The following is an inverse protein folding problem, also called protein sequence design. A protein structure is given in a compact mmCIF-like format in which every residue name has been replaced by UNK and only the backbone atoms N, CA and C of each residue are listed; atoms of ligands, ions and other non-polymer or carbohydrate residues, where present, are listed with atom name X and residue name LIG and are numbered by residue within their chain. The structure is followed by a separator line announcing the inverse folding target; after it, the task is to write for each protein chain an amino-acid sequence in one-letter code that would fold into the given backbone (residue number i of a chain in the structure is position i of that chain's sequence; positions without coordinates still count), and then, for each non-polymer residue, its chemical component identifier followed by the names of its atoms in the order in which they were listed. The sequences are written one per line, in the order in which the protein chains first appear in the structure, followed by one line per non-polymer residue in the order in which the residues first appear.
data_IF_966019552134
#
_entry.id   IF_966019552134
#
_cell.length_a   1.000
_cell.length_b   1.000
_cell.length_c   1.000
_cell.angle_alpha   90.00
_cell.angle_beta   90.00
_cell.angle_gamma   90.00
#
_symmetry.space_group_name_H-M   'P 1'
#
loop_
_entity.id
_entity.type
_entity.pdbx_description
1 polymer ?
#
# COMPACT_ATOMS: atom_id res chain seq x y z
N UNK A 1 4.45 6.15 -18.39
CA UNK A 1 3.76 5.81 -17.02
C UNK A 1 4.13 5.01 -16.41
N UNK A 2 3.04 4.09 -17.19
CA UNK A 2 2.56 2.81 -16.52
C UNK A 2 3.85 1.91 -16.57
N UNK A 3 4.64 2.04 -17.78
CA UNK A 3 5.85 1.24 -17.85
C UNK A 3 7.17 1.38 -16.88
N UNK A 4 7.04 2.68 -16.77
CA UNK A 4 7.93 3.39 -15.39
C UNK A 4 8.09 2.36 -13.90
N UNK A 5 6.02 2.90 -13.75
CA UNK A 5 6.04 2.11 -12.28
C UNK A 5 6.09 0.48 -12.26
N UNK A 6 5.60 0.20 -13.48
CA UNK A 6 6.10 -1.39 -13.15
C UNK A 6 7.41 -1.35 -13.47
N UNK A 7 8.73 -1.06 -14.03
CA UNK A 7 9.80 -1.22 -14.05
C UNK A 7 9.86 -0.65 -12.29
N UNK A 8 9.85 0.28 -11.74
CA UNK A 8 9.86 0.93 -10.52
C UNK A 8 10.08 -0.13 -9.37
N UNK A 9 8.85 -1.05 -9.75
CA UNK A 9 7.74 -2.13 -9.02
C UNK A 9 8.71 -3.39 -9.11
N UNK A 10 9.65 -3.51 -9.96
CA UNK A 10 10.69 -4.57 -10.38
C UNK A 10 9.31 -5.75 -10.91
N UNK A 11 8.83 -5.72 -11.81
CA UNK A 11 8.02 -6.35 -12.60
C UNK A 11 6.80 -7.09 -11.74
N UNK A 12 5.95 -8.20 -12.14
CA UNK A 12 4.83 -8.72 -12.14
C UNK A 12 4.77 -9.07 -11.28
N UNK A 13 5.98 -10.45 -11.11
CA UNK A 13 5.86 -10.94 -9.33
C UNK A 13 6.61 -9.96 -7.98
N UNK A 14 7.01 -9.10 -8.10
CA UNK A 14 7.58 -8.74 -7.29
C UNK A 14 6.37 -7.63 -7.12
N UNK A 15 5.48 -6.71 -7.79
CA UNK A 15 3.78 -6.28 -7.33
C UNK A 15 2.94 -7.30 -6.87
N UNK A 16 2.74 -8.43 -7.42
CA UNK A 16 1.99 -9.23 -6.94
C UNK A 16 2.08 -10.04 -5.52
N UNK A 17 3.44 -10.27 -5.42
CA UNK A 17 3.61 -11.21 -3.76
C UNK A 17 3.96 -9.72 -3.15
N UNK A 18 4.20 -8.39 -3.59
CA UNK A 18 4.41 -7.71 -2.44
C UNK A 18 2.48 -7.30 -1.72
N UNK A 19 1.51 -7.05 -2.97
CA UNK A 19 0.13 -7.01 -2.80
C UNK A 19 -0.34 -8.10 -1.68
N UNK A 20 0.03 -9.31 -2.16
CA UNK A 20 -0.60 -10.12 -1.48
C UNK A 20 -0.01 -10.71 -0.26
N UNK A 21 1.23 -10.37 0.16
CA UNK A 21 1.81 -10.15 2.11
C UNK A 21 0.83 -9.26 2.38
N UNK A 22 1.08 -7.86 1.80
CA UNK A 22 0.19 -6.71 2.57
C UNK A 22 -1.23 -6.81 3.25
N UNK A 23 -1.85 -7.81 2.16
CA UNK A 23 -3.34 -8.65 2.33
C UNK A 23 -3.39 -9.53 3.67
N UNK A 24 -2.45 -10.21 3.36
CA UNK A 24 -2.23 -11.25 4.31
C UNK A 24 -1.80 -10.64 5.79
N UNK A 25 -0.91 -9.81 5.51
CA UNK A 25 -0.99 -9.02 7.05
C UNK A 25 -1.80 -8.34 7.44
N UNK A 26 -2.96 -7.50 6.38
CA UNK A 26 -3.79 -6.81 7.07
C UNK A 26 -4.70 -8.18 7.77
N UNK A 27 -5.25 -9.60 6.57
CA UNK A 27 -6.25 -10.00 7.56
C UNK A 27 -5.88 -10.77 8.95
N UNK A 28 -4.24 -11.57 8.64
CA UNK A 28 -3.39 -12.04 10.35
C UNK A 28 -3.72 -10.54 11.27
N UNK A 29 -3.74 -9.48 10.95
CA UNK A 29 -3.62 -8.01 12.27
C UNK A 29 -5.08 -8.06 12.25
N UNK A 30 -6.42 -8.21 11.45
CA UNK A 30 -7.71 -8.30 12.01
C UNK A 30 -8.02 -9.45 12.64
N UNK A 31 -7.40 -10.62 12.29
CA UNK A 31 -7.68 -11.83 13.40
C UNK A 31 -7.35 -11.34 14.75
N UNK A 32 -5.81 -11.43 14.87
CA UNK A 32 -5.27 -11.20 15.98
C UNK A 32 -5.98 -10.22 16.64
N UNK A 33 -6.17 -9.38 16.30
CA UNK A 33 -7.03 -8.11 17.41
C UNK A 33 -8.32 -8.68 17.33
N UNK A 34 -9.07 -9.31 16.89
CA UNK A 34 -10.25 -9.49 17.04
C UNK A 34 -10.27 -10.31 18.19
N UNK A 35 -9.08 -11.75 18.02
CA UNK A 35 -9.30 -12.68 18.47
C UNK A 35 -8.68 -11.80 20.32
N UNK A 36 -7.84 -10.92 20.24
CA UNK A 36 -7.59 -10.62 21.22
C UNK A 36 -8.73 -9.61 22.33
N UNK A 37 -9.35 -8.88 21.27
CA UNK A 37 -10.36 -7.92 22.25
C UNK A 37 -11.62 -8.52 22.45
N UNK A 38 -11.79 -9.70 21.63
CA UNK A 38 -12.99 -10.34 22.03
C UNK A 38 -12.66 -11.34 22.93
N UNK A 39 -12.20 -12.07 22.48
CA UNK A 39 -12.02 -13.57 23.43
C UNK A 39 -10.93 -13.49 24.30
N UNK A 40 -10.14 -12.67 24.84
CA UNK A 40 -8.87 -12.41 26.08
C UNK A 40 -9.52 -11.83 27.15
N UNK A 41 -9.26 -12.44 28.18
CA UNK A 41 -9.59 -11.89 29.51
C UNK A 41 -8.28 -11.30 30.08
N UNK A 42 -7.67 -9.82 29.94
CA UNK A 42 -6.61 -9.36 30.69
C UNK A 42 -6.77 -9.09 31.99
N UNK A 43 -8.07 -8.96 32.71
CA UNK A 43 -8.08 -8.70 34.30
C UNK A 43 -7.85 -9.89 34.32
N UNK A 44 -7.88 -11.32 34.09
CA UNK A 44 -7.74 -12.61 34.61
C UNK A 44 -6.14 -12.46 34.48
N UNK A 45 -5.40 -12.72 33.32
CA UNK A 45 -4.24 -12.58 32.57
C UNK A 45 -3.62 -11.73 33.80
N UNK A 46 -3.74 -10.32 34.01
CA UNK A 46 -3.03 -9.69 35.29
C UNK A 46 -2.86 -9.98 36.65
N UNK A 47 -4.34 -10.77 37.20
CA UNK A 47 -4.50 -10.77 38.28
C UNK A 47 -4.49 -12.03 39.11
N UNK A 48 -5.13 -12.82 38.27
CA UNK A 48 -4.87 -14.24 38.86
C UNK A 48 -3.88 -15.50 38.68
N UNK A 49 -3.67 -14.91 37.48
CA UNK A 49 -2.29 -15.65 36.88
C UNK A 49 -0.96 -15.62 37.65
N UNK A 50 -0.73 -14.25 38.02
CA UNK A 50 0.16 -13.49 38.60
C UNK A 50 0.33 -13.87 40.11
N UNK A 51 -0.21 -14.14 40.71
CA UNK A 51 -0.48 -14.35 42.32
C UNK A 51 0.18 -16.00 42.10
N UNK A 52 -1.13 -17.20 41.63
CA UNK A 52 -1.33 -18.26 42.53
C UNK A 52 -0.11 -19.14 41.67
N UNK A 53 0.71 -18.85 41.07
CA UNK A 53 2.28 -19.89 40.61
C UNK A 53 2.09 -21.04 40.10
N UNK A 54 0.71 -21.39 40.11
CA UNK A 54 0.48 -22.67 39.57
C UNK A 54 0.83 -22.43 37.50
N UNK A 55 0.28 -23.72 37.35
CA UNK A 55 0.58 -23.66 35.97
C UNK A 55 -0.87 -23.56 35.03
N UNK A 56 -0.69 -21.58 34.72
CA UNK A 56 -1.60 -21.12 34.29
C UNK A 56 -2.02 -21.67 32.82
N UNK A 57 -3.15 -22.68 32.17
CA UNK A 57 -3.34 -22.55 30.72
C UNK A 57 -3.79 -21.38 30.14
N UNK A 58 -3.10 -20.39 29.86
CA UNK A 58 -3.76 -19.10 29.07
C UNK A 58 -4.68 -19.21 28.56
N UNK A 59 -4.71 -19.97 27.12
CA UNK A 59 -5.39 -20.53 26.24
C UNK A 59 -6.95 -20.85 26.63
N UNK A 60 -6.77 -22.05 27.98
CA UNK A 60 -7.93 -22.40 28.39
C UNK A 60 -8.65 -21.95 28.85
N UNK A 61 -8.19 -21.25 30.03
CA UNK A 61 -9.04 -20.65 31.51
C UNK A 61 -9.03 -18.55 31.16
N UNK A 62 -8.40 -18.24 30.29
CA UNK A 62 -8.50 -17.21 29.95
C UNK A 62 -9.08 -16.38 28.55
N UNK A 63 -9.76 -17.75 28.55
CA UNK A 63 -10.66 -17.35 26.87
C UNK A 63 -12.13 -17.06 27.29
N UNK A 64 -12.63 -16.02 26.83
CA UNK A 64 -14.03 -16.36 27.12
C UNK A 64 -15.00 -17.35 26.35
N UNK A 65 -15.70 -18.23 26.64
CA UNK A 65 -16.32 -19.08 25.49
C UNK A 65 -17.75 -18.08 24.93
N UNK A 66 -18.32 -17.04 25.51
CA UNK A 66 -19.51 -16.18 24.71
C UNK A 66 -18.98 -14.83 24.99
N UNK A 67 -17.94 -14.23 24.18
CA UNK A 67 -17.17 -13.00 24.53
C UNK A 67 -18.49 -11.29 24.53
N UNK A 68 -18.91 -11.42 23.60
CA UNK A 68 -20.83 -10.62 23.93
C UNK A 68 -20.85 -10.09 25.28
N UNK A 69 -21.19 -11.23 25.89
CA UNK A 69 -22.13 -11.30 26.86
C UNK A 69 -21.17 -10.73 28.30
N UNK A 70 -19.85 -11.23 28.29
CA UNK A 70 -19.12 -10.92 29.69
C UNK A 70 -19.25 -9.49 29.57
N UNK A 71 -18.49 -8.91 28.81
CA UNK A 71 -18.34 -6.95 28.91
C UNK A 71 -19.50 -6.13 28.15
N UNK A 72 -19.13 -5.16 28.93
CA UNK A 72 -19.99 -3.98 28.65
C UNK A 72 -20.48 -3.70 27.03
N UNK A 73 -21.77 -3.46 26.94
CA UNK A 73 -22.81 -3.09 25.62
C UNK A 73 -21.58 -2.23 24.94
N UNK A 74 -21.35 -1.25 25.60
CA UNK A 74 -20.54 0.25 24.85
C UNK A 74 -18.67 -0.41 24.43
N UNK A 75 -18.66 -1.42 25.40
CA UNK A 75 -17.07 -1.48 24.78
C UNK A 75 -17.27 -2.94 23.98
N UNK A 76 -18.33 -3.42 23.87
CA UNK A 76 -18.71 -4.50 22.09
C UNK A 76 -18.99 -3.70 21.45
N UNK A 77 -19.81 -3.01 20.97
CA UNK A 77 -20.02 -1.78 20.07
C UNK A 77 -18.70 -1.53 19.65
N UNK A 78 -17.66 -0.84 20.32
CA UNK A 78 -17.04 0.07 19.99
C UNK A 78 -15.91 -1.24 19.29
N UNK A 79 -15.41 -2.59 19.78
CA UNK A 79 -14.78 -3.32 19.21
C UNK A 79 -15.23 -3.87 17.88
N UNK A 80 -16.61 -4.01 17.93
CA UNK A 80 -17.32 -4.81 16.56
C UNK A 80 -17.51 -3.95 15.32
N UNK A 81 -17.45 -2.25 15.92
CA UNK A 81 -17.41 -1.56 14.54
C UNK A 81 -16.16 -1.22 13.99
N UNK A 82 -14.94 -1.22 15.35
CA UNK A 82 -13.68 -1.54 14.68
C UNK A 82 -13.70 -2.62 13.85
N UNK A 83 -13.87 -4.14 13.96
CA UNK A 83 -13.79 -4.77 13.44
C UNK A 83 -14.16 -4.70 11.77
N UNK A 84 -15.78 -4.34 11.81
CA UNK A 84 -16.37 -3.91 10.86
C UNK A 84 -15.84 -3.40 9.70
N UNK A 85 -15.05 -1.98 10.11
CA UNK A 85 -14.47 -1.26 9.43
C UNK A 85 -13.03 -1.56 8.78
N UNK A 86 -12.14 -2.10 9.72
CA UNK A 86 -11.15 -3.29 9.11
C UNK A 86 -11.45 -4.17 7.99
N UNK A 87 -12.36 -4.67 8.37
CA UNK A 87 -12.92 -5.94 7.41
C UNK A 87 -13.21 -5.36 5.79
N UNK A 88 -13.84 -4.09 6.13
CA UNK A 88 -14.84 -3.34 4.76
C UNK A 88 -13.61 -2.86 4.16
N UNK A 89 -12.36 -2.47 5.14
CA UNK A 89 -10.99 -1.96 4.37
C UNK A 89 -10.59 -3.01 3.77
N UNK A 90 -10.40 -4.69 4.34
CA UNK A 90 -9.66 -5.48 4.01
C UNK A 90 -10.51 -5.96 2.27
N UNK A 91 -11.83 -6.21 2.44
CA UNK A 91 -12.83 -6.32 1.13
C UNK A 91 -12.26 -5.18 0.21
N UNK A 92 -12.10 -3.98 0.95
CA UNK A 92 -11.67 -2.98 -0.40
C UNK A 92 -10.70 -3.32 -1.08
N UNK A 93 -9.93 -3.57 -0.12
CA UNK A 93 -8.08 -4.13 -0.48
C UNK A 93 -8.36 -4.77 -1.88
N UNK A 94 -8.96 -5.85 -1.28
CA UNK A 94 -9.23 -7.28 -2.29
C UNK A 94 -9.60 -6.89 -3.34
N UNK A 95 -10.75 -6.09 -3.61
CA UNK A 95 -11.36 -6.01 -4.75
C UNK A 95 -10.53 -5.00 -5.60
N UNK A 96 -9.89 -4.10 -5.15
CA UNK A 96 -8.60 -3.17 -6.05
C UNK A 96 -7.45 -4.07 -6.17
N UNK A 97 -7.24 -4.84 -5.80
CA UNK A 97 -6.16 -5.66 -6.17
C UNK A 97 -6.80 -6.71 -7.47
N UNK A 98 -8.13 -7.08 -7.11
CA UNK A 98 -8.78 -8.01 -8.25
C UNK A 98 -8.87 -6.81 -9.24
N UNK A 99 -8.96 -5.47 -9.00
CA UNK A 99 -8.96 -4.81 -10.41
C UNK A 99 -7.50 -4.27 -11.29
N UNK A 100 -7.15 -4.23 -10.46
CA UNK A 100 -5.77 -3.95 -10.91
C UNK A 100 -4.84 -5.19 -11.94
N UNK A 101 -4.96 -6.21 -11.49
CA UNK A 101 -4.25 -7.34 -12.26
C UNK A 101 -4.51 -7.66 -13.40
N UNK A 102 -5.89 -7.34 -14.01
CA UNK A 102 -6.04 -7.34 -15.51
C UNK A 102 -4.87 -6.14 -15.93
N UNK A 103 -4.86 -5.18 -16.03
CA UNK A 103 -3.88 -3.64 -16.30
C UNK A 103 -2.29 -4.06 -16.19
N UNK A 104 -2.18 -5.20 -15.03
CA UNK A 104 -0.87 -5.62 -14.71
C UNK A 104 -0.55 -7.16 -15.82
N UNK A 105 -1.43 -7.85 -15.98
CA UNK A 105 -0.74 -8.64 -16.56
C UNK A 105 -0.59 -8.41 -18.40
N UNK A 106 -1.61 -7.16 -18.71
CA UNK A 106 -1.49 -6.34 -20.03
C UNK A 106 -0.43 -6.16 -20.27
N UNK A 107 -0.02 -5.17 -18.94
CA UNK A 107 1.72 -4.63 -18.97
C UNK A 107 2.54 -6.00 -18.71
N UNK A 108 2.78 -6.79 -18.56
CA UNK A 108 3.58 -8.11 -18.52
C UNK A 108 3.55 -8.31 -19.93
N UNK A 109 2.57 -8.75 -20.53
CA UNK A 109 2.57 -9.19 -21.53
C UNK A 109 2.89 -8.15 -22.96
N UNK A 110 3.25 -6.97 -22.92
CA UNK A 110 3.56 -5.94 -23.28
C UNK A 110 4.96 -6.03 -23.64
N UNK A 111 5.59 -5.84 -22.09
CA UNK A 111 7.27 -6.19 -21.76
C UNK A 111 7.77 -6.79 -22.46
N UNK A 112 6.86 -8.48 -22.32
CA UNK A 112 7.50 -9.84 -23.06
C UNK A 112 7.78 -9.86 -24.34
N UNK A 113 6.16 -9.39 -24.63
CA UNK A 113 6.13 -9.92 -26.43
C UNK A 113 6.66 -8.54 -26.90
N UNK A 114 6.58 -6.96 -26.86
CA UNK A 114 7.27 -6.17 -27.53
C UNK A 114 9.05 -5.79 -27.60
N UNK A 115 8.68 -5.67 -25.96
CA UNK A 115 9.96 -5.11 -25.38
C UNK A 115 11.00 -6.10 -25.32
N UNK A 116 10.26 -7.69 -25.04
CA UNK A 116 11.21 -8.41 -25.37
C UNK A 116 12.13 -8.10 -23.86
N UNK A 117 11.43 -8.23 -22.95
CA UNK A 117 12.25 -7.87 -21.90
C UNK A 117 11.16 -9.36 -20.54
N UNK A 118 12.11 -10.33 -20.24
CA UNK A 118 11.58 -11.13 -19.10
C UNK A 118 11.69 -10.68 -17.85
N UNK A 119 10.79 -10.99 -17.10
CA UNK A 119 10.11 -11.15 -15.73
C UNK A 119 12.01 -10.85 -15.00
N UNK A 120 12.13 -11.36 -15.59
CA UNK A 120 13.63 -11.67 -14.61
C UNK A 120 14.92 -10.45 -14.99
N UNK A 121 14.57 -9.84 -16.42
CA UNK A 121 15.59 -8.81 -16.95
C UNK A 121 15.11 -8.00 -16.25
N UNK A 122 13.90 -7.45 -15.95
CA UNK A 122 13.09 -6.40 -15.37
C UNK A 122 13.70 -6.01 -14.40
N UNK A 123 14.04 -6.77 -13.31
CA UNK A 123 14.76 -6.75 -12.13
C UNK A 123 16.47 -6.37 -12.18
N UNK A 124 16.59 -6.27 -13.04
CA UNK A 124 18.33 -5.92 -13.34
C UNK A 124 18.57 -5.13 -14.47
N UNK A 125 17.84 -4.59 -15.34
CA UNK A 125 18.19 -3.90 -16.56
C UNK A 125 17.94 -2.35 -15.60
N UNK A 126 18.64 -1.79 -16.70
CA UNK A 126 18.58 0.07 -16.14
C UNK A 126 17.34 0.65 -16.79
N UNK A 127 16.69 1.18 -16.12
CA UNK A 127 16.14 2.60 -16.86
C UNK A 127 16.30 3.09 -18.14
N UNK A 128 17.63 3.63 -18.42
CA UNK A 128 17.77 3.89 -19.78
C UNK A 128 18.14 2.99 -20.94
N UNK A 129 18.02 1.74 -20.62
CA UNK A 129 18.27 0.72 -21.45
C UNK A 129 16.46 0.11 -21.73
N UNK A 130 15.65 0.17 -20.73
CA UNK A 130 14.67 0.53 -20.55
C UNK A 130 13.28 1.41 -21.56
N UNK A 131 14.39 2.92 -21.70
CA UNK A 131 14.02 3.72 -22.55
C UNK A 131 14.38 3.59 -23.92
N UNK A 132 15.40 3.08 -24.13
CA UNK A 132 15.97 2.69 -25.48
C UNK A 132 15.34 1.92 -25.96
N UNK A 133 15.00 0.63 -25.48
CA UNK A 133 14.04 -0.30 -26.09
C UNK A 133 12.44 0.09 -26.70
N UNK A 134 12.22 1.08 -26.28
CA UNK A 134 10.65 1.64 -26.11
C UNK A 134 11.06 2.66 -27.40
N UNK A 135 11.87 2.84 -27.46
CA UNK A 135 12.41 4.13 -28.68
C UNK A 135 12.23 3.43 -29.56
N UNK A 136 13.19 2.35 -29.88
CA UNK A 136 13.39 1.51 -30.58
C UNK A 136 12.10 1.22 -31.36
N UNK A 137 11.40 0.20 -30.10
CA UNK A 137 9.78 -0.23 -30.78
C UNK A 137 8.95 0.64 -31.45
N UNK A 138 9.35 2.49 -31.44
CA UNK A 138 8.67 2.96 -31.62
C UNK A 138 9.09 3.29 -32.72
N UNK A 139 10.10 2.89 -33.55
CA UNK A 139 10.51 3.42 -35.15
C UNK A 139 9.69 1.95 -35.87
N UNK A 140 9.62 1.19 -35.16
CA UNK A 140 8.78 -0.27 -36.00
C UNK A 140 7.40 -0.14 -35.59
N UNK A 141 7.15 0.06 -34.44
CA UNK A 141 5.41 0.37 -34.21
C UNK A 141 4.96 1.54 -33.28
N UNK A 142 4.20 2.26 -34.17
CA UNK A 142 3.68 3.40 -33.84
C UNK A 142 3.04 3.47 -32.16
N UNK A 143 3.75 3.81 -31.34
CA UNK A 143 3.26 3.83 -29.90
C UNK A 143 2.36 5.42 -29.42
N UNK A 144 2.55 6.05 -30.01
CA UNK A 144 2.21 7.44 -30.06
C UNK A 144 1.55 7.87 -31.71
N UNK A 145 0.83 8.42 -31.78
CA UNK A 145 -0.20 9.15 -33.00
C UNK A 145 0.22 10.52 -33.30
N UNK A 146 0.63 11.19 -32.35
CA UNK A 146 0.42 12.85 -32.27
C UNK A 146 1.85 13.18 -32.38
N UNK A 147 2.80 12.12 -32.03
CA UNK A 147 4.52 12.87 -32.41
C UNK A 147 5.49 11.34 -31.87
N UNK A 148 6.64 11.55 -32.38
CA UNK A 148 7.64 10.30 -32.24
C UNK A 148 8.44 10.75 -30.60
N UNK A 149 8.07 9.71 -29.70
CA UNK A 149 8.68 9.66 -28.32
C UNK A 149 10.46 9.36 -28.31
N UNK A 150 10.54 10.60 -28.15
CA UNK A 150 12.29 10.79 -27.82
C UNK A 150 12.65 10.51 -26.57
N UNK A 151 13.68 9.95 -26.14
CA UNK A 151 14.27 9.44 -24.78
C UNK A 151 14.00 10.82 -24.01
N UNK A 152 14.33 11.91 -24.49
CA UNK A 152 13.82 13.08 -23.69
C UNK A 152 12.12 13.69 -23.49
N UNK A 153 11.51 13.18 -24.03
CA UNK A 153 10.26 13.77 -24.04
C UNK A 153 9.60 12.09 -22.77
N UNK A 154 9.86 10.86 -23.02
CA UNK A 154 9.75 10.37 -21.61
C UNK A 154 10.13 10.25 -20.26
N UNK A 155 11.45 11.10 -20.28
CA UNK A 155 11.81 11.47 -18.93
C UNK A 155 11.80 12.74 -18.37
N UNK A 156 11.06 13.69 -19.47
CA UNK A 156 10.52 14.67 -19.14
C UNK A 156 9.09 14.68 -18.60
N UNK A 157 8.20 14.20 -19.24
CA UNK A 157 7.05 13.12 -18.72
C UNK A 157 6.90 12.74 -17.65
N UNK A 158 7.96 12.14 -17.36
CA UNK A 158 8.13 10.96 -15.80
C UNK A 158 8.29 11.84 -14.55
N UNK A 159 9.52 12.99 -15.03
CA UNK A 159 9.49 14.08 -13.78
C UNK A 159 9.03 15.10 -13.68
N UNK A 160 8.29 15.41 -14.78
CA UNK A 160 6.58 16.65 -14.63
C UNK A 160 5.80 15.83 -13.87
N UNK A 161 5.15 14.49 -13.43
CA UNK A 161 4.45 13.92 -12.73
C UNK A 161 5.11 13.78 -11.12
N UNK A 162 6.40 13.09 -11.23
CA UNK A 162 7.02 13.47 -9.90
C UNK A 162 7.41 14.75 -9.20
N UNK A 163 7.77 15.66 -10.08
CA UNK A 163 7.85 16.56 -9.51
C UNK A 163 6.51 18.07 -9.18
N UNK A 164 5.41 17.31 -9.74
CA UNK A 164 4.21 17.79 -9.61
C UNK A 164 3.65 18.52 -7.94
N UNK A 165 3.86 17.87 -7.20
CA UNK A 165 3.45 18.28 -5.85
C UNK A 165 4.32 19.90 -5.69
N UNK A 166 5.84 19.72 -5.79
CA UNK A 166 6.80 20.57 -5.93
C UNK A 166 6.78 21.78 -6.75
N UNK A 167 6.51 21.57 -8.03
CA UNK A 167 5.34 22.71 -9.08
C UNK A 167 4.37 22.99 -8.61
N UNK A 168 3.59 22.77 -7.93
CA UNK A 168 2.29 22.73 -7.08
C UNK A 168 2.64 24.23 -6.00
N UNK A 169 3.43 23.35 -5.24
CA UNK A 169 4.46 24.33 -4.30
C UNK A 169 5.22 26.08 -4.23
N UNK A 170 5.66 25.54 -5.29
CA UNK A 170 6.19 26.53 -6.34
C UNK A 170 5.04 27.76 -6.93
N UNK A 171 4.28 27.60 -7.58
CA UNK A 171 3.08 28.02 -7.90
C UNK A 171 2.60 28.25 -6.92
N UNK A 172 2.28 27.98 -5.64
CA UNK A 172 1.18 28.94 -4.80
C UNK A 172 0.02 28.15 -4.57
N UNK A 173 -0.30 27.30 -5.32
CA UNK A 173 -1.67 26.66 -5.00
C UNK A 173 -1.61 25.49 -4.29
N UNK A 174 -0.75 25.11 -3.40
CA UNK A 174 -0.37 24.95 -2.32
C UNK A 174 -0.10 25.49 -1.01
N UNK A 175 -0.54 26.19 -0.52
CA UNK A 175 0.16 27.24 0.13
C UNK A 175 0.67 26.17 1.57
N UNK A 176 1.96 26.31 2.23
CA UNK A 176 2.61 25.57 2.74
C UNK A 176 2.30 26.16 4.54
N UNK A 177 1.15 27.10 4.53
CA UNK A 177 0.67 27.11 5.94
C UNK A 177 -0.51 26.55 5.96
N UNK A 178 -0.90 25.93 7.42
CA UNK A 178 -2.13 25.41 7.68
C UNK A 178 -3.49 26.44 7.92
N UNK A 179 -4.41 26.86 7.58
CA UNK A 179 -5.40 27.77 7.63
C UNK A 179 -6.26 27.33 8.76
N UNK A 180 -5.64 26.59 9.37
CA UNK A 180 -6.76 25.58 10.57
C UNK A 180 -6.65 26.02 11.94
N UNK A 181 -7.99 26.98 12.47
CA UNK A 181 -7.80 27.64 13.86
C UNK A 181 -7.30 27.48 14.83
N UNK A 182 -6.95 26.07 15.37
CA UNK A 182 -5.91 25.43 16.14
C UNK A 182 -4.46 25.61 15.73
N UNK A 183 -4.16 25.56 14.25
CA UNK A 183 -2.84 25.63 13.81
C UNK A 183 -2.16 26.42 13.08
N UNK A 184 -2.92 27.47 13.31
CA UNK A 184 -2.25 29.26 12.63
C UNK A 184 -1.05 29.39 12.46
N UNK A 185 -0.42 28.95 11.66
CA UNK A 185 1.14 29.52 11.48
C UNK A 185 2.00 28.27 11.27
N UNK A 186 1.39 26.80 11.35
CA UNK A 186 2.42 25.61 11.47
C UNK A 186 2.49 25.50 9.79
N UNK A 187 3.96 25.44 9.57
CA UNK A 187 4.57 25.05 8.20
C UNK A 187 3.90 23.19 8.26
N UNK A 188 3.10 22.62 7.52
CA UNK A 188 2.90 21.12 7.98
C UNK A 188 4.05 20.53 6.66
N UNK A 189 5.14 21.36 5.93
CA UNK A 189 6.42 20.19 5.38
C UNK A 189 7.27 20.48 6.26
N UNK A 190 7.08 19.00 7.02
CA UNK A 190 8.26 18.86 7.87
C UNK A 190 9.10 18.37 7.36
N UNK A 191 10.72 18.62 7.91
CA UNK A 191 12.03 18.24 7.26
C UNK A 191 11.98 16.44 6.45
N UNK A 192 11.25 15.68 7.13
CA UNK A 192 11.21 14.63 6.99
C UNK A 192 10.27 14.42 6.00
N UNK A 193 9.23 15.24 5.53
CA UNK A 193 8.06 15.08 4.12
C UNK A 193 9.02 15.77 3.04
N UNK A 194 9.80 16.83 3.13
CA UNK A 194 10.71 17.40 2.80
C UNK A 194 11.81 16.58 1.81
N UNK A 195 12.41 16.03 2.76
CA UNK A 195 13.13 14.65 2.19
C UNK A 195 12.89 13.49 1.52
N UNK A 196 11.48 12.87 1.18
CA UNK A 196 10.58 12.14 1.06
C UNK A 196 9.72 13.00 -0.66
N UNK A 197 9.87 13.96 -0.79
CA UNK A 197 9.58 14.50 -1.85
C UNK A 197 10.49 14.63 -3.26
#
# INVERSE_FOLDING_TARGET
QALYQYYKEKGFYCIVTSRVVNLLTLGFTIFLSGFILLYLDFAYLSGQCAEDGEECHILRDATFRNPLRHRSFLYNLVVVCYLMLFSLFFLWSLARLAHDFKPLLEMRAFCNRKLQLSDRDIQTITWPEVVARVVHLQATTRLCIVKDLNEHDIVARILRKENYLLGMLNREVIGLKLNIPFFRNRVWLTKAVEWNL
#
